data_IF_580026261713
#
_entry.id   IF_580026261713
#
_cell.length_a   1.000
_cell.length_b   1.000
_cell.length_c   1.000
_cell.angle_alpha   90.00
_cell.angle_beta   90.00
_cell.angle_gamma   90.00
#
_symmetry.space_group_name_H-M   'P 1'
#
loop_
_entity.id
_entity.type
_entity.pdbx_description
1 polymer ?
#
# COMPACT_ATOMS: atom_id res chain seq x y z
N UNK A 1 -4.17 15.95 11.90
CA UNK A 1 -3.44 15.59 12.92
C UNK A 1 -2.64 14.71 13.05
N UNK A 2 -1.59 14.41 11.85
CA UNK A 2 -0.22 13.43 11.75
C UNK A 2 0.30 13.23 12.92
N UNK A 3 0.66 14.60 13.51
CA UNK A 3 1.55 13.94 14.62
C UNK A 3 1.10 13.42 15.97
N UNK A 4 -0.01 13.23 15.89
CA UNK A 4 -0.98 11.68 16.82
C UNK A 4 -0.78 10.49 16.65
N UNK A 5 -0.20 10.24 15.02
CA UNK A 5 0.09 8.84 14.31
C UNK A 5 2.05 8.92 14.45
N UNK A 6 2.60 9.22 14.80
CA UNK A 6 4.49 9.27 15.02
C UNK A 6 4.51 8.72 16.11
N UNK A 7 5.14 7.63 16.10
CA UNK A 7 5.76 7.16 17.48
C UNK A 7 7.75 7.35 17.07
N UNK A 8 8.45 7.24 17.91
CA UNK A 8 9.62 7.35 17.90
C UNK A 8 10.24 5.68 18.70
N UNK A 9 10.99 5.41 17.58
CA UNK A 9 11.43 3.93 18.08
C UNK A 9 11.39 3.34 19.40
N UNK A 10 11.97 4.51 20.53
CA UNK A 10 12.72 4.70 21.79
C UNK A 10 11.02 4.43 22.79
N UNK A 11 9.77 5.45 21.79
CA UNK A 11 8.64 4.90 22.74
C UNK A 11 8.19 3.76 22.41
N UNK A 12 8.65 3.76 21.49
CA UNK A 12 7.71 2.01 21.15
C UNK A 12 8.66 0.59 21.84
N UNK A 13 9.52 1.10 22.37
CA UNK A 13 10.49 0.06 23.35
C UNK A 13 10.25 0.27 24.71
N UNK A 14 9.71 1.38 25.11
CA UNK A 14 9.55 1.43 26.09
C UNK A 14 7.97 1.07 26.61
N UNK A 15 6.99 1.72 25.79
CA UNK A 15 5.37 1.21 26.02
C UNK A 15 4.71 0.72 25.02
N UNK A 16 5.47 -0.67 24.55
CA UNK A 16 4.55 -1.61 23.18
C UNK A 16 3.55 -1.75 23.71
N UNK A 17 2.87 -2.33 24.76
CA UNK A 17 1.72 -2.68 24.88
C UNK A 17 0.63 -1.40 24.68
N UNK A 18 1.28 -0.69 25.38
CA UNK A 18 0.47 0.86 25.02
C UNK A 18 0.05 1.53 23.92
N UNK A 19 1.31 1.62 23.06
CA UNK A 19 1.15 1.84 21.99
C UNK A 19 0.61 0.68 20.78
N UNK A 20 0.44 -0.73 20.91
CA UNK A 20 -0.21 -1.56 19.90
C UNK A 20 -1.54 -1.05 20.67
N UNK A 21 -1.96 -1.09 21.51
CA UNK A 21 -3.38 -1.26 21.92
C UNK A 21 -4.02 0.45 22.13
N UNK A 22 -2.97 1.42 21.73
CA UNK A 22 -3.73 2.61 21.15
C UNK A 22 -4.50 2.49 19.39
N UNK A 23 -5.50 2.44 19.28
CA UNK A 23 -6.83 2.14 18.19
C UNK A 23 -5.67 3.60 17.00
N UNK A 24 -5.58 2.50 16.25
CA UNK A 24 -4.69 3.63 15.06
C UNK A 24 -3.68 3.01 14.03
N UNK A 25 -3.39 3.23 12.97
CA UNK A 25 -2.10 3.22 11.86
C UNK A 25 -0.83 4.44 12.38
N UNK A 26 0.38 3.66 12.82
CA UNK A 26 1.24 4.25 13.19
C UNK A 26 2.62 4.45 12.24
N UNK A 27 2.99 5.27 12.46
CA UNK A 27 4.28 5.67 11.87
C UNK A 27 5.24 6.08 12.46
N UNK A 28 6.71 4.67 12.34
CA UNK A 28 8.00 4.94 13.44
C UNK A 28 8.81 5.96 12.25
N UNK A 29 9.39 6.63 12.67
CA UNK A 29 10.16 7.80 12.07
C UNK A 29 11.77 7.39 13.16
N UNK A 30 12.70 7.49 12.20
CA UNK A 30 14.21 7.19 12.78
C UNK A 30 14.65 8.58 11.69
N UNK A 31 15.78 9.04 12.89
CA UNK A 31 16.37 10.53 12.14
C UNK A 31 15.55 11.13 11.46
N UNK A 32 14.01 11.49 11.50
CA UNK A 32 12.90 12.54 10.64
C UNK A 32 12.62 12.09 9.38
N UNK A 33 12.81 10.39 9.25
CA UNK A 33 12.54 10.11 7.84
C UNK A 33 11.59 9.08 8.09
N UNK A 34 10.54 8.84 7.24
CA UNK A 34 9.90 7.76 7.56
C UNK A 34 10.46 6.40 6.89
N UNK A 35 10.26 5.73 8.33
CA UNK A 35 10.89 4.00 8.37
C UNK A 35 10.15 2.96 8.45
N UNK A 36 8.96 2.81 9.02
CA UNK A 36 7.92 1.97 9.20
C UNK A 36 7.09 2.34 9.12
N UNK A 37 5.72 1.59 9.60
CA UNK A 37 4.34 1.62 9.83
C UNK A 37 3.85 0.31 10.61
N UNK A 38 2.80 0.32 11.69
CA UNK A 38 2.55 -0.45 12.48
C UNK A 38 0.94 -0.20 11.74
N UNK A 39 0.26 -1.56 11.85
CA UNK A 39 -1.08 -1.28 11.31
C UNK A 39 -1.53 -2.59 11.80
N UNK A 40 -2.95 -2.46 12.33
CA UNK A 40 -3.92 -4.09 12.54
C UNK A 40 -3.74 -4.70 10.85
N UNK A 41 -3.69 -5.56 11.22
CA UNK A 41 -3.70 -6.58 9.74
C UNK A 41 -4.60 -6.91 9.09
N UNK A 42 -6.22 -6.62 10.12
CA UNK A 42 -7.37 -6.19 8.71
C UNK A 42 -7.60 -5.06 8.08
N UNK A 43 -6.71 -4.19 8.66
CA UNK A 43 -6.24 -3.11 8.11
C UNK A 43 -5.68 -3.32 6.73
N UNK A 44 -4.48 -3.72 6.98
CA UNK A 44 -3.45 -4.10 5.91
C UNK A 44 -4.31 -5.07 4.80
N UNK A 45 -4.93 -5.88 5.25
CA UNK A 45 -5.63 -6.62 4.44
C UNK A 45 -6.78 -6.00 3.45
N UNK A 46 -7.32 -5.04 4.01
CA UNK A 46 -8.52 -4.55 2.93
C UNK A 46 -7.60 -3.29 2.47
N UNK A 47 -6.42 -2.72 2.73
CA UNK A 47 -5.47 -1.70 1.54
C UNK A 47 -5.46 -2.45 0.84
N UNK A 48 -4.38 -3.65 0.57
CA UNK A 48 -4.04 -4.57 -0.11
C UNK A 48 -5.01 -5.27 -1.13
N UNK A 49 -6.09 -5.63 -0.64
CA UNK A 49 -7.59 -5.59 -1.45
C UNK A 49 -7.70 -4.26 -2.32
N UNK A 50 -7.94 -3.43 -1.96
CA UNK A 50 -7.77 -1.66 -2.35
C UNK A 50 -6.89 -1.85 -3.71
N UNK A 51 -5.93 -1.72 -3.43
CA UNK A 51 -4.36 -2.02 -3.88
C UNK A 51 -4.05 -2.46 -5.51
N UNK A 52 -4.62 -4.10 -4.59
CA UNK A 52 -5.19 -5.16 -6.02
C UNK A 52 -6.21 -4.41 -6.90
N UNK A 53 -7.01 -3.88 -6.53
CA UNK A 53 -8.26 -3.86 -7.26
C UNK A 53 -7.63 -2.46 -8.19
N UNK A 54 -7.51 -1.94 -7.50
CA UNK A 54 -6.52 -0.21 -8.26
C UNK A 54 -5.85 -0.62 -9.33
N UNK A 55 -4.48 -1.55 -9.34
CA UNK A 55 -3.43 -2.33 -10.22
C UNK A 55 -4.07 -2.67 -11.33
N UNK A 56 -5.30 -3.53 -10.80
CA UNK A 56 -6.34 -4.23 -12.27
C UNK A 56 -6.99 -3.32 -13.02
N UNK A 57 -7.93 -2.39 -12.22
CA UNK A 57 -8.57 -1.38 -13.25
C UNK A 57 -7.33 -0.36 -14.05
N UNK A 58 -6.29 -0.20 -13.02
CA UNK A 58 -5.16 0.70 -14.40
C UNK A 58 -4.73 -0.50 -15.43
N UNK A 59 -4.89 -1.59 -15.30
CA UNK A 59 -4.14 -2.68 -16.73
C UNK A 59 -5.05 -2.96 -17.39
N UNK A 60 -6.10 -3.07 -16.86
CA UNK A 60 -7.84 -3.23 -17.78
C UNK A 60 -8.08 -1.93 -18.15
N UNK A 61 -7.77 -0.57 -17.61
CA UNK A 61 -7.90 0.66 -18.41
C UNK A 61 -6.39 1.02 -19.79
N UNK A 62 -5.56 0.80 -19.55
CA UNK A 62 -4.59 0.51 -20.36
C UNK A 62 -4.91 0.00 -21.49
N UNK A 63 -5.76 -1.42 -21.04
CA UNK A 63 -5.69 -2.62 -22.26
C UNK A 63 -7.10 -2.12 -23.12
N UNK A 64 -7.68 -1.55 -22.42
CA UNK A 64 -9.01 -1.01 -23.34
C UNK A 64 -8.47 0.19 -24.20
N UNK A 65 -7.77 0.59 -23.78
CA UNK A 65 -6.73 2.27 -24.35
C UNK A 65 -6.05 1.97 -25.67
N UNK A 66 -5.69 0.99 -25.11
CA UNK A 66 -4.39 0.24 -26.53
C UNK A 66 -5.25 -0.90 -27.20
N UNK A 67 -6.08 -1.38 -27.01
CA UNK A 67 -6.81 -2.30 -27.52
C UNK A 67 -7.39 -2.49 -28.93
N UNK A 68 -7.76 -0.78 -29.39
CA UNK A 68 -8.48 -0.27 -30.76
C UNK A 68 -6.66 -0.52 -31.48
N UNK A 69 -5.89 -0.67 -31.04
CA UNK A 69 -4.51 -0.72 -31.70
C UNK A 69 -3.83 -2.20 -32.30
N UNK A 70 -4.67 -2.75 -31.59
CA UNK A 70 -4.03 -4.62 -31.55
C UNK A 70 -5.30 -5.34 -32.21
N UNK A 71 -4.43 -5.68 -33.77
CA UNK A 71 -5.15 -6.75 -34.26
C UNK A 71 -6.35 -8.25 -34.49
N UNK A 72 -5.25 -8.77 -32.87
CA UNK A 72 -5.29 -9.87 -32.54
C UNK A 72 -5.24 -9.99 -30.52
N UNK A 73 -5.68 -10.90 -30.04
CA UNK A 73 -5.22 -10.89 -28.92
C UNK A 73 -3.84 -11.41 -28.16
N UNK A 74 -3.13 -12.21 -29.42
CA UNK A 74 -1.84 -12.96 -29.03
C UNK A 74 -0.99 -11.46 -29.12
N UNK A 75 -0.78 -10.54 -30.31
CA UNK A 75 -0.18 -9.11 -30.15
C UNK A 75 -0.41 -8.38 -28.55
N UNK A 76 -1.75 -8.44 -28.19
CA UNK A 76 -1.89 -7.78 -26.80
C UNK A 76 -1.04 -8.67 -25.88
N UNK A 77 -0.97 -9.99 -25.47
CA UNK A 77 -0.40 -10.40 -24.30
C UNK A 77 1.36 -10.62 -24.26
N UNK A 78 1.40 -10.44 -25.89
CA UNK A 78 2.74 -10.27 -25.90
C UNK A 78 3.56 -8.89 -24.89
N UNK A 79 2.82 -7.77 -25.58
CA UNK A 79 3.26 -6.81 -25.18
C UNK A 79 3.42 -6.34 -23.29
N UNK A 80 2.33 -6.65 -22.73
CA UNK A 80 1.83 -7.31 -21.60
C UNK A 80 2.76 -7.61 -20.43
N UNK A 81 3.72 -8.96 -21.14
CA UNK A 81 4.56 -9.76 -20.94
C UNK A 81 6.04 -9.69 -20.80
N UNK A 82 6.37 -8.26 -21.66
CA UNK A 82 7.93 -7.59 -22.02
C UNK A 82 7.73 -6.55 -20.90
#
# INVERSE_FOLDING_TARGET
>A
MLSQQIISITDLRTNTTKVLNSLGVKYIFVNNKPKSVIMDIKKYESIKRKLRRYIMDEEVAHAEKNWPHFSNVDDFMKDLLE
#
